data_IF_060159441473
#
_entry.id   IF_060159441473
#
_cell.length_a   1.000
_cell.length_b   1.000
_cell.length_c   1.000
_cell.angle_alpha   90.00
_cell.angle_beta   90.00
_cell.angle_gamma   90.00
#
_symmetry.space_group_name_H-M   'P 1'
#
loop_
_entity.id
_entity.type
_entity.pdbx_description
1 polymer ?
#
# COMPACT_ATOMS: atom_id res chain seq x y z
N UNK A 1 13.39 -85.09 -3.43
CA UNK A 1 12.13 -84.56 -2.56
C UNK A 1 12.64 -84.22 -1.68
N UNK A 2 12.65 -82.00 -1.71
CA UNK A 2 11.64 -81.67 -1.74
C UNK A 2 11.62 -80.11 -2.36
N UNK A 3 10.64 -80.25 -3.67
CA UNK A 3 10.96 -78.66 -3.96
C UNK A 3 9.94 -78.05 -3.03
N UNK A 4 10.85 -76.55 -3.27
CA UNK A 4 9.63 -75.54 -3.32
C UNK A 4 10.12 -73.80 -3.54
N UNK A 5 9.26 -73.85 -4.90
CA UNK A 5 8.95 -72.25 -5.33
C UNK A 5 8.79 -71.47 -4.60
N UNK A 6 9.08 -70.16 -4.79
CA UNK A 6 8.17 -69.08 -3.76
C UNK A 6 8.67 -67.68 -4.66
N UNK A 7 7.60 -67.39 -5.63
CA UNK A 7 7.63 -66.02 -6.30
C UNK A 7 7.17 -65.13 -5.28
N UNK A 8 7.80 -63.86 -4.94
CA UNK A 8 7.32 -62.53 -4.81
C UNK A 8 7.74 -61.56 -5.66
N UNK A 9 6.64 -61.29 -6.36
CA UNK A 9 6.52 -60.36 -7.47
C UNK A 9 6.73 -58.92 -6.18
N UNK A 10 8.13 -58.29 -6.23
CA UNK A 10 7.70 -56.69 -5.55
C UNK A 10 7.24 -56.25 -6.45
N UNK A 11 6.51 -55.31 -6.40
CA UNK A 11 5.64 -54.50 -6.88
C UNK A 11 6.20 -52.82 -7.27
N UNK A 12 6.50 -53.23 -8.86
CA UNK A 12 6.62 -52.13 -8.97
C UNK A 12 5.63 -50.52 -8.64
N UNK A 13 5.72 -49.56 -7.60
CA UNK A 13 5.17 -48.55 -8.14
C UNK A 13 5.78 -47.65 -9.27
N UNK A 14 4.59 -47.63 -9.63
CA UNK A 14 4.74 -46.53 -10.89
C UNK A 14 4.84 -45.14 -9.92
N UNK A 15 6.08 -44.81 -9.97
CA UNK A 15 6.34 -43.52 -9.97
C UNK A 15 5.39 -42.25 -11.06
N UNK A 16 4.41 -42.51 -10.75
CA UNK A 16 3.63 -41.14 -11.07
C UNK A 16 4.33 -39.83 -11.61
N UNK A 17 4.89 -40.43 -12.66
CA UNK A 17 5.46 -38.65 -13.02
C UNK A 17 4.17 -37.81 -13.22
N UNK A 18 3.84 -36.82 -11.78
CA UNK A 18 3.63 -36.11 -11.58
C UNK A 18 3.94 -34.55 -11.86
N UNK A 19 4.41 -34.78 -13.89
CA UNK A 19 4.56 -33.42 -14.71
C UNK A 19 3.89 -32.46 -14.69
N UNK A 20 3.58 -32.03 -14.12
CA UNK A 20 3.02 -30.61 -13.20
C UNK A 20 3.87 -30.06 -14.33
N UNK A 21 3.34 -29.44 -15.84
CA UNK A 21 3.65 -28.46 -16.16
C UNK A 21 4.33 -26.70 -15.50
N UNK A 22 5.82 -27.15 -15.19
CA UNK A 22 6.56 -26.07 -14.59
C UNK A 22 5.32 -24.53 -14.51
N UNK A 23 5.05 -24.45 -15.80
CA UNK A 23 4.04 -23.02 -15.90
C UNK A 23 2.88 -23.13 -14.90
N UNK A 24 2.26 -23.75 -14.54
CA UNK A 24 1.26 -24.25 -13.22
C UNK A 24 1.87 -23.78 -12.17
N UNK A 25 3.30 -24.81 -11.64
CA UNK A 25 3.50 -24.02 -10.52
C UNK A 25 3.77 -22.79 -10.08
N UNK A 26 4.12 -21.89 -11.06
CA UNK A 26 3.93 -20.50 -10.65
C UNK A 26 2.11 -19.51 -10.55
N UNK A 27 1.45 -20.38 -10.98
CA UNK A 27 -0.15 -19.58 -11.25
C UNK A 27 -0.41 -18.75 -9.66
N UNK A 28 -0.28 -20.05 -8.73
CA UNK A 28 -0.19 -19.39 -7.32
C UNK A 28 0.67 -18.51 -6.91
N UNK A 29 1.52 -18.31 -7.04
CA UNK A 29 2.45 -17.19 -6.88
C UNK A 29 2.15 -15.90 -7.73
N UNK A 30 1.74 -15.68 -8.84
CA UNK A 30 0.71 -15.10 -10.03
C UNK A 30 -0.22 -14.40 -9.73
N UNK A 31 -1.33 -15.15 -8.78
CA UNK A 31 -2.65 -14.93 -8.05
C UNK A 31 -1.94 -14.14 -7.09
N UNK A 32 -1.67 -14.67 -5.90
CA UNK A 32 -1.02 -13.71 -4.92
C UNK A 32 -0.11 -12.67 -5.03
N UNK A 33 0.53 -12.58 -6.23
CA UNK A 33 0.85 -11.08 -6.66
C UNK A 33 -0.39 -10.06 -7.31
N UNK A 34 -1.34 -10.84 -8.13
CA UNK A 34 -1.85 -9.92 -8.93
C UNK A 34 -2.97 -9.53 -7.50
N UNK A 35 -3.00 -10.21 -6.55
CA UNK A 35 -4.19 -9.93 -5.76
C UNK A 35 -3.79 -8.92 -4.65
N UNK A 36 -2.35 -8.96 -4.70
CA UNK A 36 -2.07 -7.67 -3.68
C UNK A 36 -1.29 -6.44 -4.62
N UNK A 37 -0.57 -6.59 -5.39
CA UNK A 37 -0.51 -5.14 -6.81
C UNK A 37 -1.76 -4.59 -6.95
N UNK A 38 -0.97 -2.99 -7.60
CA UNK A 38 -1.83 -2.80 -7.75
C UNK A 38 -2.21 -2.42 -9.23
N UNK A 39 -3.05 -2.18 -9.97
CA UNK A 39 -3.68 -2.31 -11.56
C UNK A 39 -1.87 -1.83 -12.00
N UNK A 40 -1.70 -0.54 -11.76
CA UNK A 40 -0.49 0.03 -12.26
C UNK A 40 0.99 -0.48 -11.69
N UNK A 41 1.01 -1.27 -10.55
CA UNK A 41 2.06 -2.48 -10.07
C UNK A 41 2.65 -3.26 -10.80
N UNK A 42 1.36 -4.21 -11.40
CA UNK A 42 1.98 -5.19 -12.01
C UNK A 42 1.47 -4.94 -13.69
N UNK A 43 2.52 -5.42 -14.26
CA UNK A 43 2.39 -5.39 -15.82
C UNK A 43 2.80 -7.06 -16.81
N UNK A 44 1.93 -7.34 -17.54
CA UNK A 44 2.60 -8.36 -18.41
C UNK A 44 3.73 -7.76 -19.12
N UNK A 45 5.22 -8.30 -19.64
CA UNK A 45 6.17 -8.36 -20.63
C UNK A 45 5.45 -9.20 -21.87
N UNK A 46 5.84 -9.09 -23.04
CA UNK A 46 5.48 -9.72 -24.36
C UNK A 46 4.77 -9.29 -25.29
N UNK A 47 4.41 -9.97 -26.35
CA UNK A 47 3.60 -9.84 -27.10
C UNK A 47 2.17 -9.43 -26.65
N UNK A 48 1.07 -9.30 -27.40
CA UNK A 48 -0.08 -9.01 -27.16
C UNK A 48 -0.96 -10.45 -26.45
N UNK A 49 -0.46 -11.35 -27.46
CA UNK A 49 -1.34 -12.35 -27.60
C UNK A 49 -0.29 -13.28 -26.09
N UNK A 50 0.71 -13.25 -26.28
CA UNK A 50 1.40 -13.73 -25.00
C UNK A 50 0.64 -13.13 -23.56
N UNK A 51 0.51 -11.69 -23.34
CA UNK A 51 -0.23 -11.18 -22.32
C UNK A 51 -2.17 -11.55 -22.28
N UNK A 52 -2.37 -11.81 -23.11
CA UNK A 52 -4.19 -12.36 -23.16
C UNK A 52 -4.25 -13.81 -22.76
N UNK A 53 -3.13 -14.53 -23.32
CA UNK A 53 -3.10 -15.61 -23.00
C UNK A 53 -2.61 -15.99 -21.10
N UNK A 54 -1.46 -15.33 -20.95
CA UNK A 54 -1.35 -15.37 -19.38
C UNK A 54 -2.07 -14.86 -18.61
N UNK A 55 -3.22 -13.57 -18.74
CA UNK A 55 -4.39 -13.20 -18.49
C UNK A 55 -5.15 -14.15 -18.09
N UNK A 56 -5.51 -14.67 -19.52
CA UNK A 56 -7.02 -15.91 -19.35
C UNK A 56 -6.86 -16.79 -18.50
N UNK A 57 -5.39 -17.45 -18.50
CA UNK A 57 -4.74 -18.76 -17.64
C UNK A 57 -5.07 -18.17 -15.93
N UNK A 58 -4.23 -17.01 -15.31
CA UNK A 58 -4.55 -16.75 -14.36
C UNK A 58 -6.41 -16.40 -13.95
N UNK A 59 -6.72 -16.03 -14.95
CA UNK A 59 -8.29 -15.67 -14.36
C UNK A 59 -9.42 -17.25 -14.48
N UNK A 60 -8.44 -18.13 -15.23
CA UNK A 60 -9.40 -19.26 -15.23
C UNK A 60 -8.78 -19.99 -13.83
N UNK A 61 -7.11 -19.99 -13.57
CA UNK A 61 -7.06 -20.37 -12.24
C UNK A 61 -7.63 -19.76 -10.96
N UNK A 62 -7.96 -18.65 -11.27
CA UNK A 62 -8.44 -18.03 -10.18
C UNK A 62 -10.31 -18.47 -9.81
N UNK A 63 -10.93 -18.74 -10.63
CA UNK A 63 -12.41 -19.30 -11.07
C UNK A 63 -11.95 -20.77 -10.32
N UNK A 64 -10.93 -20.92 -10.37
CA UNK A 64 -11.10 -22.68 -10.07
C UNK A 64 -10.55 -22.68 -8.30
N UNK A 65 -10.04 -21.39 -7.79
CA UNK A 65 -9.72 -21.32 -6.93
C UNK A 65 -11.47 -21.02 -5.99
N UNK A 66 -12.13 -20.81 -6.30
CA UNK A 66 -13.51 -20.64 -5.94
C UNK A 66 -14.59 -21.71 -5.84
N UNK A 67 -14.27 -22.85 -5.95
CA UNK A 67 -14.52 -23.91 -5.94
C UNK A 67 -15.59 -24.48 -7.38
N UNK A 68 -15.26 -23.68 -8.68
CA UNK A 68 -15.84 -24.28 -9.35
C UNK A 68 -15.04 -25.59 -10.12
N UNK A 69 -15.77 -26.54 -10.41
CA UNK A 69 -15.35 -28.16 -10.49
C UNK A 69 -14.60 -27.74 -12.14
N UNK A 70 -13.49 -28.45 -12.69
CA UNK A 70 -12.29 -28.25 -13.32
C UNK A 70 -12.76 -28.77 -14.36
N UNK A 71 -13.53 -28.02 -15.52
CA UNK A 71 -13.39 -29.16 -17.04
C UNK A 71 -12.23 -30.00 -16.89
N UNK A 72 -12.80 -31.46 -16.85
CA UNK A 72 -12.00 -32.74 -16.63
C UNK A 72 -11.10 -32.32 -18.13
N UNK A 73 -10.89 -31.58 -18.72
CA UNK A 73 -9.94 -31.50 -20.37
C UNK A 73 -8.85 -30.39 -19.99
N UNK A 74 -7.84 -30.65 -19.32
CA UNK A 74 -6.95 -30.27 -19.18
C UNK A 74 -5.87 -30.37 -20.17
N UNK A 75 -6.23 -31.52 -21.05
CA UNK A 75 -5.35 -31.70 -21.81
C UNK A 75 -5.11 -30.78 -23.16
N UNK A 76 -5.96 -29.44 -23.05
CA UNK A 76 -6.28 -28.63 -24.45
C UNK A 76 -5.18 -27.37 -24.23
N UNK A 77 -4.45 -27.26 -22.42
CA UNK A 77 -3.92 -26.15 -22.21
C UNK A 77 -2.48 -26.91 -22.82
N UNK A 78 -2.68 -26.36 -24.26
CA UNK A 78 -0.93 -26.33 -25.30
C UNK A 78 -0.36 -24.99 -24.46
N UNK A 79 0.79 -24.85 -23.59
CA UNK A 79 0.81 -23.48 -23.45
C UNK A 79 1.87 -22.86 -24.74
N UNK A 80 1.05 -21.37 -25.15
CA UNK A 80 1.13 -20.87 -25.64
C UNK A 80 2.00 -19.90 -26.56
N UNK A 81 2.78 -19.77 -25.37
CA UNK A 81 3.93 -18.99 -24.97
C UNK A 81 5.03 -19.60 -24.72
N UNK A 82 6.48 -19.41 -25.44
CA UNK A 82 7.70 -19.89 -24.25
C UNK A 82 8.63 -19.94 -23.44
N UNK A 83 7.77 -18.39 -22.80
CA UNK A 83 8.79 -17.61 -21.93
C UNK A 83 6.94 -16.88 -20.98
N UNK A 84 7.46 -16.89 -19.81
CA UNK A 84 6.23 -16.11 -18.68
C UNK A 84 7.16 -15.15 -18.47
N UNK A 85 7.02 -13.90 -19.15
CA UNK A 85 7.39 -12.49 -18.41
C UNK A 85 6.58 -11.38 -17.77
N UNK A 86 7.02 -10.70 -16.85
CA UNK A 86 5.81 -10.18 -16.30
C UNK A 86 7.11 -8.89 -15.27
N UNK A 87 6.60 -7.67 -15.09
CA UNK A 87 7.02 -6.54 -14.28
C UNK A 87 6.24 -6.61 -13.46
N UNK A 88 6.82 -6.21 -11.85
CA UNK A 88 6.56 -5.90 -10.98
C UNK A 88 6.81 -4.35 -10.37
N UNK A 89 5.98 -3.18 -9.87
CA UNK A 89 6.45 -2.33 -9.16
C UNK A 89 6.22 -1.86 -8.13
N UNK A 90 7.62 -2.13 -7.61
CA UNK A 90 8.17 -1.45 -6.08
C UNK A 90 8.30 -0.07 -5.63
N UNK A 91 7.58 0.48 -4.86
CA UNK A 91 7.56 1.84 -4.87
C UNK A 91 8.56 1.98 -3.55
N UNK A 92 9.64 3.04 -3.28
CA UNK A 92 10.32 3.24 -2.32
C UNK A 92 9.58 4.24 -1.40
N UNK A 93 9.47 3.84 -0.01
CA UNK A 93 9.22 4.64 1.21
C UNK A 93 9.66 6.06 1.04
N UNK A 94 8.97 7.18 1.20
CA UNK A 94 9.84 8.80 1.21
C UNK A 94 10.43 8.58 2.82
N UNK A 95 11.80 9.40 2.71
CA UNK A 95 12.03 9.83 4.00
C UNK A 95 11.53 11.36 3.81
N UNK A 96 10.57 11.12 4.67
CA UNK A 96 10.02 11.97 5.57
C UNK A 96 11.00 13.21 5.80
N UNK A 97 11.84 13.03 6.06
CA UNK A 97 13.09 13.90 6.66
C UNK A 97 13.64 14.84 5.56
N UNK A 98 12.96 15.20 4.49
CA UNK A 98 13.45 16.37 3.68
C UNK A 98 12.69 17.88 4.13
N UNK A 99 13.16 18.71 5.25
CA UNK A 99 12.82 19.89 5.80
C UNK A 99 12.58 20.58 4.82
N UNK A 100 10.76 21.38 4.70
CA UNK A 100 10.98 22.34 4.65
C UNK A 100 10.77 23.37 3.15
N UNK A 101 10.78 22.57 1.92
CA UNK A 101 10.70 23.50 0.74
C UNK A 101 9.30 23.10 0.14
N UNK A 102 8.70 24.26 -0.07
CA UNK A 102 7.55 24.48 -0.47
C UNK A 102 7.87 24.19 -2.69
N UNK A 103 8.15 23.14 -3.08
CA UNK A 103 8.10 22.79 -4.10
C UNK A 103 6.83 22.03 -4.16
N UNK A 104 5.80 22.99 -5.53
CA UNK A 104 4.15 22.25 -5.77
C UNK A 104 4.75 20.87 -6.57
N UNK A 105 6.01 20.70 -6.78
CA UNK A 105 6.55 19.25 -7.43
C UNK A 105 7.10 18.69 -6.52
N UNK A 106 6.10 17.72 -5.89
CA UNK A 106 7.06 16.34 -4.89
C UNK A 106 7.58 15.77 -6.02
N UNK A 107 9.03 15.09 -5.98
CA UNK A 107 9.66 14.56 -7.02
C UNK A 107 8.98 12.87 -6.82
N UNK A 108 9.23 12.25 -7.62
CA UNK A 108 8.34 10.71 -8.24
C UNK A 108 9.14 9.91 -6.98
N UNK A 109 8.42 9.26 -6.40
CA UNK A 109 8.81 8.00 -5.21
C UNK A 109 9.81 7.29 -6.29
N UNK A 110 11.30 6.97 -5.32
CA UNK A 110 12.12 5.88 -6.19
C UNK A 110 11.02 4.87 -6.88
N UNK A 111 11.40 3.61 -7.92
CA UNK A 111 10.37 3.40 -8.89
C UNK A 111 11.50 2.14 -9.18
N UNK A 112 11.85 1.09 -8.20
CA UNK A 112 12.18 -0.39 -8.69
C UNK A 112 11.30 -0.98 -9.27
N UNK A 113 12.11 -1.82 -10.54
CA UNK A 113 10.63 -2.91 -11.43
C UNK A 113 12.00 -4.29 -10.97
N UNK A 114 10.66 -5.25 -10.71
CA UNK A 114 11.15 -6.52 -10.72
C UNK A 114 10.65 -7.24 -12.16
N UNK A 115 11.46 -7.65 -13.19
CA UNK A 115 11.00 -7.92 -14.53
C UNK A 115 11.29 -10.22 -13.96
N UNK A 116 10.60 -10.55 -14.05
CA UNK A 116 10.96 -11.84 -13.68
C UNK A 116 10.29 -12.43 -15.37
N UNK A 117 11.32 -13.23 -15.73
CA UNK A 117 11.05 -14.42 -16.99
C UNK A 117 11.71 -15.81 -16.65
N UNK A 118 10.13 -16.09 -16.68
CA UNK A 118 10.26 -17.93 -16.53
C UNK A 118 9.85 -18.37 -17.65
N UNK A 119 11.08 -19.19 -18.26
CA UNK A 119 11.68 -19.77 -19.34
C UNK A 119 10.38 -20.89 -19.54
N UNK A 120 9.41 -21.61 -20.22
CA UNK A 120 8.83 -22.63 -19.99
C UNK A 120 9.40 -23.59 -20.77
N UNK A 121 9.93 -24.81 -20.04
CA UNK A 121 10.24 -25.96 -20.15
C UNK A 121 9.60 -27.10 -20.53
N UNK A 122 9.60 -27.61 -21.42
CA UNK A 122 8.71 -29.03 -22.31
C UNK A 122 9.29 -29.66 -21.01
N UNK A 123 8.28 -30.87 -20.46
CA UNK A 123 8.24 -32.27 -19.46
C UNK A 123 9.71 -32.43 -19.58
N UNK A 124 10.25 -32.76 -20.86
CA UNK A 124 11.36 -33.23 -21.29
C UNK A 124 13.08 -32.35 -20.73
N UNK A 125 12.89 -31.26 -20.50
CA UNK A 125 13.67 -30.18 -20.30
C UNK A 125 14.07 -29.97 -18.89
N UNK A 126 14.72 -29.68 -18.35
CA UNK A 126 15.67 -29.53 -17.32
C UNK A 126 14.97 -28.11 -16.93
N UNK A 127 14.47 -28.50 -15.88
CA UNK A 127 13.53 -26.79 -15.26
C UNK A 127 14.69 -26.15 -15.20
N UNK A 128 14.59 -24.74 -16.35
CA UNK A 128 15.70 -23.35 -16.63
C UNK A 128 14.94 -22.65 -15.23
N UNK A 129 15.92 -22.10 -14.22
CA UNK A 129 15.76 -21.16 -13.36
C UNK A 129 14.91 -19.48 -14.24
N UNK A 130 14.18 -19.18 -13.02
CA UNK A 130 13.38 -17.91 -13.54
C UNK A 130 15.16 -17.27 -13.69
N UNK A 131 15.03 -15.95 -14.34
CA UNK A 131 15.68 -14.93 -14.80
C UNK A 131 15.11 -13.57 -13.89
N UNK A 132 15.68 -13.38 -12.91
CA UNK A 132 15.36 -12.24 -12.49
C UNK A 132 16.18 -10.61 -11.81
N UNK A 133 15.39 -9.77 -13.03
CA UNK A 133 16.35 -8.41 -12.94
C UNK A 133 15.58 -7.16 -12.38
N UNK A 134 16.12 -6.80 -11.64
CA UNK A 134 16.01 -5.13 -11.36
C UNK A 134 16.31 -4.44 -11.98
N UNK A 135 15.45 -3.92 -12.19
CA UNK A 135 15.56 -1.86 -12.93
C UNK A 135 15.19 -1.14 -12.04
N UNK A 136 15.72 0.18 -11.87
CA UNK A 136 15.54 1.27 -11.74
C UNK A 136 15.83 2.60 -12.85
N UNK A 137 14.79 3.10 -13.12
CA UNK A 137 15.13 3.62 -14.50
C UNK A 137 15.90 5.28 -14.16
N UNK A 138 15.38 5.70 -13.13
CA UNK A 138 15.66 7.26 -12.38
C UNK A 138 17.33 7.17 -11.72
N UNK A 139 17.72 5.62 -11.09
CA UNK A 139 19.32 5.56 -10.75
C UNK A 139 19.79 5.17 -11.45
N UNK A 140 19.37 4.24 -12.90
CA UNK A 140 20.47 4.23 -13.98
C UNK A 140 20.73 5.48 -14.92
N UNK A 141 19.81 6.76 -14.85
CA UNK A 141 20.33 7.60 -15.86
C UNK A 141 20.78 8.55 -15.12
N UNK A 142 20.91 8.50 -13.40
CA UNK A 142 21.80 9.37 -12.75
C UNK A 142 22.97 8.66 -13.08
N UNK A 143 23.23 7.54 -13.65
CA UNK A 143 24.76 6.62 -13.12
C UNK A 143 25.39 7.11 -14.82
N UNK A 144 24.61 7.52 -15.69
CA UNK A 144 25.12 8.49 -17.30
C UNK A 144 25.77 9.01 -17.17
N UNK A 145 27.18 9.80 -16.77
CA UNK A 145 27.94 10.91 -17.49
C UNK A 145 27.58 11.60 -18.31
N UNK A 146 27.27 12.43 -18.80
CA UNK A 146 26.72 13.77 -19.73
C UNK A 146 28.74 13.24 -20.12
N UNK A 147 28.18 13.35 -21.85
CA UNK A 147 29.37 13.26 -22.51
C UNK A 147 30.38 14.57 -21.93
N UNK A 148 31.23 14.85 -20.92
CA UNK A 148 31.51 16.23 -20.89
C UNK A 148 33.16 15.88 -21.38
N UNK A 149 33.57 17.20 -22.48
CA UNK A 149 34.68 17.13 -22.87
C UNK A 149 36.18 16.34 -22.20
N UNK A 150 36.80 15.55 -22.82
CA UNK A 150 37.70 14.86 -22.56
C UNK A 150 38.77 15.43 -21.62
N UNK A 151 38.39 15.91 -20.57
CA UNK A 151 39.52 16.35 -19.44
C UNK A 151 39.76 15.02 -18.22
N UNK A 152 40.71 14.82 -18.10
CA UNK A 152 41.62 13.45 -17.48
C UNK A 152 40.89 13.71 -16.14
N UNK A 153 40.09 12.94 -15.16
CA UNK A 153 39.56 12.98 -13.52
C UNK A 153 39.84 11.60 -13.33
N UNK A 154 40.82 11.05 -13.05
CA UNK A 154 40.89 9.62 -12.90
C UNK A 154 40.32 9.60 -11.39
N UNK A 155 39.59 8.54 -11.11
CA UNK A 155 39.07 8.13 -10.07
C UNK A 155 37.49 8.81 -9.42
N UNK A 156 36.44 8.74 -10.47
CA UNK A 156 34.89 9.19 -9.84
C UNK A 156 34.94 7.76 -9.28
N UNK A 157 34.83 7.57 -8.22
CA UNK A 157 33.62 7.06 -6.96
C UNK A 157 32.34 6.05 -7.93
N UNK A 158 32.25 4.93 -8.10
CA UNK A 158 31.49 4.54 -8.48
C UNK A 158 29.70 4.83 -8.42
N UNK A 159 28.99 5.28 -8.96
CA UNK A 159 27.81 5.78 -8.28
C UNK A 159 27.05 4.84 -7.34
N UNK A 160 26.96 5.44 -6.22
CA UNK A 160 26.65 4.79 -5.00
C UNK A 160 25.44 4.40 -5.60
N UNK A 161 24.08 4.58 -6.21
CA UNK A 161 23.29 3.71 -6.94
C UNK A 161 23.39 2.32 -7.28
N UNK A 162 24.45 2.33 -8.51
CA UNK A 162 24.45 1.01 -9.05
C UNK A 162 25.20 0.37 -8.50
N UNK A 163 25.98 0.84 -7.54
CA UNK A 163 26.45 -0.34 -6.36
C UNK A 163 25.19 -0.67 -5.49
N UNK A 164 24.13 0.52 -5.32
CA UNK A 164 22.93 -0.15 -4.26
C UNK A 164 22.27 -1.16 -4.82
N UNK A 165 21.92 -1.60 -6.62
CA UNK A 165 21.18 -2.01 -7.37
C UNK A 165 21.54 -3.32 -7.59
N UNK A 166 23.00 -3.62 -7.64
CA UNK A 166 24.02 -4.43 -7.41
C UNK A 166 23.91 -5.17 -6.57
N UNK A 167 24.19 -5.00 -5.08
CA UNK A 167 23.92 -5.17 -4.04
C UNK A 167 22.22 -5.90 -3.75
N UNK A 168 21.66 -4.82 -4.26
CA UNK A 168 20.43 -5.93 -4.38
C UNK A 168 19.90 -6.90 -5.15
N UNK A 169 20.65 -6.79 -6.27
CA UNK A 169 20.44 -8.21 -7.05
C UNK A 169 20.79 -9.24 -6.43
N UNK A 170 22.38 -8.91 -5.98
CA UNK A 170 22.52 -10.08 -4.96
C UNK A 170 21.82 -10.67 -3.99
N UNK A 171 20.78 -9.91 -3.16
CA UNK A 171 20.39 -10.17 -2.10
C UNK A 171 19.09 -10.91 -3.02
N UNK A 172 18.82 -10.91 -3.86
CA UNK A 172 17.47 -11.19 -4.23
C UNK A 172 18.15 -12.39 -4.86
N UNK A 173 19.04 -12.97 -5.42
CA UNK A 173 19.62 -14.20 -5.57
C UNK A 173 19.85 -15.31 -4.97
N UNK A 174 19.96 -14.68 -3.43
CA UNK A 174 20.31 -15.11 -2.39
C UNK A 174 18.63 -15.75 -1.80
N UNK A 175 18.02 -15.08 -2.02
CA UNK A 175 16.70 -15.47 -1.20
C UNK A 175 16.22 -16.01 -1.76
N UNK A 176 16.61 -16.27 -3.18
CA UNK A 176 15.67 -17.05 -3.99
C UNK A 176 16.18 -18.42 -4.09
N UNK A 177 17.63 -18.69 -3.47
CA UNK A 177 18.15 -19.72 -3.52
C UNK A 177 17.69 -20.27 -1.84
N UNK A 178 17.66 -19.74 -1.16
CA UNK A 178 17.15 -20.03 -0.14
C UNK A 178 15.48 -20.31 0.12
N UNK A 179 14.62 -20.01 -0.45
CA UNK A 179 13.53 -20.49 -0.75
C UNK A 179 12.91 -21.66 -1.07
N UNK A 180 14.29 -22.35 -1.99
CA UNK A 180 13.67 -23.34 -2.96
C UNK A 180 13.24 -23.68 -1.96
N UNK A 181 11.92 -24.40 -2.77
CA UNK A 181 11.02 -25.81 -2.06
C UNK A 181 9.78 -25.16 -1.25
N UNK A 182 10.16 -24.22 -1.06
CA UNK A 182 8.88 -23.10 -0.35
C UNK A 182 7.49 -23.01 -1.20
N UNK A 183 6.21 -23.15 -0.81
CA UNK A 183 5.58 -22.42 -1.22
C UNK A 183 5.15 -21.38 -2.02
N UNK A 184 4.87 -20.55 -2.20
CA UNK A 184 4.80 -19.70 -3.50
C UNK A 184 6.41 -18.83 -3.17
N UNK A 185 7.12 -19.35 -3.67
CA UNK A 185 8.40 -18.43 -3.62
C UNK A 185 8.64 -17.50 -4.39
N UNK A 186 7.98 -17.25 -5.45
CA UNK A 186 7.82 -15.64 -5.87
C UNK A 186 7.38 -14.85 -5.49
N UNK A 187 5.85 -15.14 -4.50
CA UNK A 187 5.73 -13.83 -3.81
C UNK A 187 6.31 -13.67 -2.34
N UNK A 188 7.22 -14.62 -1.80
CA UNK A 188 7.72 -14.52 -0.74
C UNK A 188 9.32 -13.90 -1.73
N UNK A 189 9.93 -13.97 -2.45
CA UNK A 189 10.99 -13.14 -2.87
C UNK A 189 10.33 -11.76 -3.15
N UNK A 190 9.34 -11.58 -3.73
CA UNK A 190 8.59 -10.14 -3.87
C UNK A 190 8.41 -9.71 -2.12
N UNK A 191 7.91 -10.47 -1.19
CA UNK A 191 7.59 -9.96 0.16
C UNK A 191 9.05 -9.08 0.80
N UNK A 192 10.31 -10.24 0.50
CA UNK A 192 11.53 -10.01 1.20
C UNK A 192 11.78 -8.75 0.89
N UNK A 193 11.53 -8.61 -0.97
CA UNK A 193 12.88 -7.37 -1.60
C UNK A 193 11.55 -6.16 -1.27
N UNK A 194 10.31 -5.67 -0.85
CA UNK A 194 9.29 -4.46 -0.61
C UNK A 194 10.07 -4.18 0.97
N UNK A 195 9.69 -5.18 1.56
CA UNK A 195 10.56 -4.81 2.93
C UNK A 195 11.99 -4.67 2.92
N UNK A 196 12.83 -4.81 2.03
CA UNK A 196 14.33 -4.63 2.09
C UNK A 196 14.22 -3.40 1.70
N UNK A 197 13.50 -2.92 0.46
CA UNK A 197 13.45 -1.77 0.18
C UNK A 197 12.60 -1.05 0.83
N UNK A 198 12.06 -1.05 1.62
CA UNK A 198 11.48 -0.32 2.87
C UNK A 198 12.42 0.04 4.15
N UNK A 199 13.02 -0.64 4.68
CA UNK A 199 14.02 -0.27 5.46
C UNK A 199 15.80 -0.17 4.89
N UNK A 200 15.32 -0.19 3.91
CA UNK A 200 16.78 0.70 3.26
C UNK A 200 16.73 1.43 2.15
N UNK A 201 17.01 2.57 2.64
CA UNK A 201 16.79 4.12 1.68
C UNK A 201 17.77 3.98 0.35
N UNK A 202 17.00 4.19 -0.67
CA UNK A 202 16.97 3.57 -1.75
C UNK A 202 18.33 5.61 -2.20
N UNK A 203 19.21 5.59 -2.34
CA UNK A 203 20.41 6.76 -2.47
C UNK A 203 19.96 7.66 -3.17
N UNK A 204 19.17 8.69 -2.63
CA UNK A 204 18.67 9.70 -3.72
C UNK A 204 19.40 10.92 -4.11
N UNK A 205 20.32 11.03 -3.17
CA UNK A 205 20.94 12.22 -2.68
C UNK A 205 21.51 12.87 -3.84
N UNK A 206 22.13 12.34 -4.97
CA UNK A 206 22.42 13.14 -6.61
C UNK A 206 21.84 12.95 -7.72
N UNK A 207 20.42 13.23 -7.51
CA UNK A 207 19.62 13.10 -8.69
C UNK A 207 19.37 14.75 -9.08
N UNK A 208 19.94 15.14 -10.66
CA UNK A 208 19.91 16.14 -10.95
C UNK A 208 18.72 16.39 -11.48
N UNK A 209 18.06 17.18 -10.54
CA UNK A 209 16.41 17.40 -10.82
C UNK A 209 16.66 18.57 -12.27
N UNK A 210 16.29 18.25 -13.54
CA UNK A 210 16.21 19.40 -14.21
C UNK A 210 14.56 19.84 -14.50
N UNK A 211 15.08 20.77 -13.64
CA UNK A 211 13.75 21.72 -13.31
C UNK A 211 12.56 21.61 -14.78
N UNK A 212 12.18 21.48 -15.78
CA UNK A 212 11.39 21.56 -16.87
C UNK A 212 11.27 23.36 -17.30
N UNK A 213 11.77 24.18 -16.41
CA UNK A 213 11.54 25.68 -16.91
C UNK A 213 12.95 26.07 -17.12
N UNK A 214 12.95 26.51 -18.80
CA UNK A 214 13.95 27.36 -19.18
C UNK A 214 13.47 27.35 -20.89
N UNK A 215 12.09 27.50 -20.95
CA UNK A 215 11.54 28.35 -21.99
C UNK A 215 11.39 29.47 -21.90
N UNK A 216 12.14 30.89 -22.11
CA UNK A 216 12.38 32.07 -22.39
C UNK A 216 11.16 32.00 -23.09
N UNK A 217 10.16 32.86 -22.27
CA UNK A 217 8.91 33.86 -22.51
C UNK A 217 9.26 35.17 -23.08
N UNK A 218 9.01 36.02 -23.47
CA UNK A 218 9.53 37.39 -23.71
C UNK A 218 8.72 38.10 -22.85
N UNK A 219 9.52 39.08 -21.95
CA UNK A 219 8.85 39.56 -21.04
C UNK A 219 7.99 40.62 -21.39
N UNK A 220 6.77 41.29 -21.20
CA UNK A 220 6.22 42.18 -21.32
C UNK A 220 5.67 43.38 -20.32
N UNK A 221 6.17 44.77 -20.40
CA UNK A 221 6.20 45.72 -19.76
C UNK A 221 4.65 46.00 -18.99
N UNK A 222 4.53 45.49 -17.55
CA UNK A 222 3.46 45.95 -16.67
C UNK A 222 3.38 47.16 -16.21
N UNK A 223 2.39 48.02 -16.24
CA UNK A 223 2.61 49.83 -15.81
C UNK A 223 1.58 49.40 -14.50
N UNK A 224 3.10 50.23 -13.57
CA UNK A 224 2.69 50.34 -12.23
C UNK A 224 1.57 51.71 -12.18
N UNK A 225 0.66 51.26 -11.13
CA UNK A 225 0.15 52.43 -10.25
C UNK A 225 0.78 53.09 -9.39
N UNK A 226 0.67 53.72 -9.17
CA UNK A 226 0.82 55.37 -8.38
C UNK A 226 0.22 54.80 -7.07
N UNK A 227 0.96 55.09 -5.94
CA UNK A 227 0.68 55.01 -4.24
C UNK A 227 0.40 56.08 -3.83
N UNK A 228 -1.15 55.75 -3.08
CA UNK A 228 -1.65 57.03 -2.13
C UNK A 228 -2.95 56.34 -1.53
N UNK A 229 -2.70 55.76 0.12
CA UNK A 229 -3.21 56.64 0.95
C UNK A 229 -3.47 55.64 2.29
N UNK A 230 -3.03 56.23 3.11
CA UNK A 230 -3.45 56.11 4.90
C UNK A 230 -3.67 55.01 5.78
N UNK A 231 -2.66 54.91 6.50
CA UNK A 231 -2.94 54.15 7.80
C UNK A 231 -4.11 53.59 8.31
N UNK A 232 -4.99 52.72 7.77
CA UNK A 232 -5.87 52.44 8.42
C UNK A 232 -5.99 51.33 9.87
N UNK A 233 -5.86 51.05 11.18
CA UNK A 233 -5.74 49.83 11.19
C UNK A 233 -6.39 48.85 11.56
N UNK A 234 -6.21 48.23 10.26
CA UNK A 234 -7.59 46.83 10.12
C UNK A 234 -6.88 46.08 10.94
N UNK A 235 -7.86 45.41 11.93
CA UNK A 235 -7.53 44.28 12.66
C UNK A 235 -6.96 43.00 11.55
N UNK A 236 -6.23 42.55 12.55
CA UNK A 236 -5.82 41.33 11.67
C UNK A 236 -6.76 40.72 11.42
N UNK A 237 -6.97 40.39 10.02
CA UNK A 237 -8.36 39.36 9.62
C UNK A 237 -6.99 38.12 9.60
N UNK A 238 -7.38 37.48 10.97
CA UNK A 238 -6.52 35.66 11.01
C UNK A 238 -7.19 35.14 10.03
N UNK A 239 -6.43 34.62 8.42
CA UNK A 239 -7.10 34.22 7.55
C UNK A 239 -7.42 32.68 8.11
N UNK A 240 -8.75 32.79 7.96
CA UNK A 240 -9.43 31.52 8.51
C UNK A 240 -9.23 30.84 7.09
N UNK A 241 -8.10 29.96 6.89
CA UNK A 241 -8.49 28.71 6.06
C UNK A 241 -9.24 27.52 6.45
N UNK A 242 -10.30 27.43 5.91
CA UNK A 242 -10.66 25.61 6.09
C UNK A 242 -9.32 24.65 6.67
N UNK A 243 -9.21 24.54 7.79
CA UNK A 243 -8.26 23.64 8.08
C UNK A 243 -8.96 22.63 8.10
N UNK A 244 -8.39 21.85 7.14
CA UNK A 244 -9.14 20.02 7.08
C UNK A 244 -8.39 19.31 7.56
N UNK A 245 -9.01 18.49 7.94
CA UNK A 245 -8.06 16.98 8.36
C UNK A 245 -8.22 15.83 7.21
N UNK A 246 -7.41 15.64 6.66
CA UNK A 246 -7.20 13.85 5.85
C UNK A 246 -6.95 12.90 6.57
N UNK A 247 -8.38 12.22 5.81
CA UNK A 247 -8.65 11.48 6.04
C UNK A 247 -8.27 9.88 4.98
N UNK A 248 -8.58 8.86 5.45
CA UNK A 248 -8.08 7.44 4.72
C UNK A 248 -8.75 6.41 5.76
N UNK A 249 -9.49 5.89 4.62
CA UNK A 249 -9.42 4.41 4.73
C UNK A 249 -9.72 3.55 3.92
N UNK A 250 -9.40 2.11 4.55
CA UNK A 250 -8.46 1.09 4.00
C UNK A 250 -9.09 -0.37 4.27
N UNK A 251 -9.55 -1.13 3.51
CA UNK A 251 -10.06 -2.47 3.58
C UNK A 251 -9.10 -3.15 3.03
N UNK A 252 -9.34 -4.37 3.96
CA UNK A 252 -7.91 -5.59 3.88
C UNK A 252 -9.01 -7.15 3.68
N UNK A 253 -8.74 -7.93 2.97
CA UNK A 253 -9.39 -9.47 2.91
C UNK A 253 -8.10 -10.19 3.09
N UNK A 254 -8.53 -11.22 4.65
CA UNK A 254 -7.21 -12.25 4.87
C UNK A 254 -8.55 -13.50 4.80
N UNK A 255 -7.65 -14.48 4.52
CA UNK A 255 -8.25 -15.99 4.21
C UNK A 255 -8.93 -16.23 5.90
N UNK A 256 -8.08 -16.48 7.06
CA UNK A 256 -8.39 -16.24 8.46
C UNK A 256 -7.86 -15.17 8.97
N UNK A 257 -8.40 -14.54 10.45
CA UNK A 257 -8.19 -14.13 11.55
C UNK A 257 -8.42 -14.59 12.68
N UNK A 258 -7.46 -15.75 13.04
CA UNK A 258 -7.74 -16.15 14.10
C UNK A 258 -7.14 -16.45 15.35
N UNK A 259 -5.48 -15.41 14.89
CA UNK A 259 -4.79 -15.45 15.92
C UNK A 259 -4.82 -14.58 16.61
N UNK A 260 -4.93 -14.89 18.35
CA UNK A 260 -4.79 -14.02 19.26
C UNK A 260 -3.87 -12.98 19.60
N UNK A 261 -2.65 -13.43 18.85
CA UNK A 261 -1.39 -12.55 19.11
C UNK A 261 -1.70 -11.64 17.82
N UNK A 262 -2.00 -11.25 16.74
CA UNK A 262 -2.36 -10.34 15.79
C UNK A 262 -3.82 -9.65 16.06
N UNK A 263 -4.60 -10.33 16.77
CA UNK A 263 -5.72 -9.47 17.22
C UNK A 263 -5.29 -8.49 18.44
N UNK A 264 -4.36 -8.88 18.96
CA UNK A 264 -3.61 -7.90 20.07
C UNK A 264 -2.83 -6.75 19.41
N UNK A 265 -2.03 -7.41 18.67
CA UNK A 265 -1.24 -5.99 18.61
C UNK A 265 -2.02 -5.14 17.30
N UNK A 266 -3.07 -5.81 16.70
CA UNK A 266 -4.02 -4.93 15.95
C UNK A 266 -4.96 -3.66 16.81
N UNK A 267 -5.37 -4.46 18.29
CA UNK A 267 -5.46 -3.34 19.04
C UNK A 267 -4.50 -2.32 19.57
N UNK A 268 -3.01 -2.71 19.82
CA UNK A 268 -2.39 -1.92 20.30
C UNK A 268 -2.14 -0.59 19.34
N UNK A 269 -2.00 -1.08 18.04
CA UNK A 269 -1.99 -0.32 16.49
C UNK A 269 -2.64 0.63 16.93
N UNK A 270 -4.33 0.22 16.72
CA UNK A 270 -5.62 1.24 16.55
C UNK A 270 -5.68 2.08 17.73
N UNK A 271 -5.39 1.67 19.15
CA UNK A 271 -4.95 2.78 19.78
C UNK A 271 -4.00 3.71 19.88
N UNK A 272 -2.36 3.28 19.31
CA UNK A 272 -1.23 4.01 19.54
C UNK A 272 -1.54 4.57 18.01
N UNK A 273 -2.16 4.79 17.02
CA UNK A 273 -2.33 5.04 16.05
C UNK A 273 -3.32 6.55 15.59
N UNK A 274 -4.32 6.47 16.52
CA UNK A 274 -5.52 7.00 16.56
C UNK A 274 -6.43 6.17 15.36
N UNK A 275 -6.59 5.57 15.33
CA UNK A 275 -7.46 5.08 14.13
C UNK A 275 -8.40 3.75 14.64
N UNK A 276 -9.73 4.02 13.94
CA UNK A 276 -10.79 3.20 14.15
C UNK A 276 -10.61 1.83 13.42
N UNK A 277 -11.10 0.50 13.51
CA UNK A 277 -10.98 -0.63 13.17
C UNK A 277 -11.78 -1.82 13.09
N UNK A 278 -12.15 -2.10 12.96
CA UNK A 278 -13.67 -3.20 12.52
C UNK A 278 -12.57 -4.67 11.99
N UNK A 279 -13.02 -5.86 12.77
CA UNK A 279 -12.31 -6.33 12.10
C UNK A 279 -13.62 -7.90 12.61
N UNK A 280 -13.86 -8.79 11.56
CA UNK A 280 -14.27 -10.27 11.08
C UNK A 280 -13.45 -10.88 11.58
N UNK A 281 -13.67 -11.69 12.30
CA UNK A 281 -12.92 -12.94 12.28
C UNK A 281 -13.35 -13.75 12.20
N UNK A 282 -12.55 -15.11 11.65
CA UNK A 282 -12.34 -16.32 11.34
C UNK A 282 -12.42 -16.30 9.53
N UNK A 283 -13.38 -16.58 8.65
CA UNK A 283 -13.94 -17.31 6.96
C UNK A 283 -14.60 -16.66 6.43
N UNK A 284 -14.42 -15.64 5.83
CA UNK A 284 -13.05 -14.85 4.99
C UNK A 284 -12.73 -14.29 6.27
N UNK A 285 -11.37 -13.93 6.40
CA UNK A 285 -11.13 -12.66 7.26
C UNK A 285 -11.41 -11.42 6.46
N UNK A 286 -11.72 -10.28 7.71
CA UNK A 286 -11.73 -8.97 6.81
C UNK A 286 -11.67 -8.14 8.08
N UNK A 287 -10.39 -6.92 7.42
CA UNK A 287 -10.48 -5.77 8.16
C UNK A 287 -10.72 -4.39 7.44
N UNK A 288 -11.59 -3.18 8.12
CA UNK A 288 -11.28 -1.95 7.43
C UNK A 288 -10.60 -0.63 8.61
N UNK A 289 -10.01 -0.33 8.43
CA UNK A 289 -9.43 0.69 8.91
C UNK A 289 -9.71 2.31 8.30
N UNK A 290 -10.28 2.93 9.39
CA UNK A 290 -10.49 4.31 9.07
C UNK A 290 -9.89 5.46 10.40
N UNK A 291 -9.50 6.46 9.36
CA UNK A 291 -8.97 7.49 10.59
C UNK A 291 -7.96 8.18 9.89
N UNK A 292 -7.39 9.50 10.57
CA UNK A 292 -6.49 10.28 9.69
C UNK A 292 -5.71 10.03 8.86
N UNK A 293 -5.41 10.47 7.95
CA UNK A 293 -3.95 9.67 6.74
C UNK A 293 -3.03 9.60 7.50
N UNK A 294 -2.41 10.42 8.10
CA UNK A 294 -0.67 10.76 8.75
C UNK A 294 -0.97 11.18 10.14
N UNK A 295 -0.25 10.90 10.76
CA UNK A 295 -0.08 11.70 12.28
C UNK A 295 0.11 13.28 12.22
N UNK A 296 -1.06 13.80 12.88
CA UNK A 296 -1.21 15.01 12.67
C UNK A 296 -0.02 16.02 13.35
N UNK A 297 1.12 15.45 13.72
CA UNK A 297 2.46 16.24 13.63
C UNK A 297 2.77 16.02 12.78
N UNK A 298 2.95 15.29 11.77
CA UNK A 298 3.37 16.16 10.42
C UNK A 298 2.22 17.28 9.71
N UNK A 299 1.33 17.10 10.03
CA UNK A 299 0.35 18.44 9.31
C UNK A 299 1.13 19.58 9.86
N UNK A 300 1.39 19.89 11.50
CA UNK A 300 2.01 21.22 11.81
C UNK A 300 3.44 21.59 11.22
N UNK A 301 4.12 20.12 10.69
CA UNK A 301 5.52 20.63 10.08
C UNK A 301 5.20 21.02 8.61
N UNK A 302 3.58 20.99 8.07
CA UNK A 302 3.12 21.51 6.92
C UNK A 302 3.06 23.23 6.79
N UNK A 303 3.73 24.06 7.68
CA UNK A 303 3.49 25.12 7.91
C UNK A 303 4.40 25.99 7.17
N UNK A 304 3.40 27.33 6.38
CA UNK A 304 3.55 28.12 5.29
C UNK A 304 5.27 28.69 5.78
N UNK A 305 6.33 28.50 4.87
CA UNK A 305 7.28 29.18 4.71
C UNK A 305 7.44 30.46 4.93
N UNK A 306 7.77 31.11 6.19
CA UNK A 306 7.40 32.58 6.55
C UNK A 306 8.05 33.41 7.79
N UNK A 307 7.86 32.15 8.76
CA UNK A 307 8.10 32.44 10.30
C UNK A 307 9.35 32.25 10.77
N UNK A 308 10.41 33.13 10.28
CA UNK A 308 12.08 33.25 10.95
C UNK A 308 11.52 33.60 12.42
N UNK A 309 12.07 32.43 13.05
CA UNK A 309 11.85 32.49 14.21
C UNK A 309 11.54 31.36 15.31
N UNK A 310 10.82 29.83 14.75
CA UNK A 310 10.40 28.73 15.16
C UNK A 310 11.84 27.93 14.96
N UNK A 311 12.06 27.50 16.81
CA UNK A 311 13.43 26.61 16.56
C UNK A 311 12.98 25.22 16.11
N UNK A 312 13.69 24.97 15.37
CA UNK A 312 13.25 23.14 14.52
C UNK A 312 13.91 22.31 15.76
N UNK A 313 14.71 22.37 16.75
CA UNK A 313 15.80 21.57 17.81
C UNK A 313 15.15 20.57 18.48
N UNK A 314 13.72 20.08 18.63
CA UNK A 314 13.26 19.55 19.45
C UNK A 314 12.73 18.35 19.03
N UNK A 315 12.15 18.16 17.67
CA UNK A 315 11.06 17.00 17.77
C UNK A 315 12.09 15.74 16.95
N UNK A 316 13.53 15.55 16.94
CA UNK A 316 14.07 14.87 16.25
C UNK A 316 14.46 13.38 16.78
N UNK A 317 13.16 12.90 17.85
CA UNK A 317 12.97 11.50 18.13
C UNK A 317 11.24 10.94 18.37
N UNK A 318 10.12 11.58 17.75
CA UNK A 318 8.73 11.02 17.50
C UNK A 318 8.99 10.61 16.46
N UNK A 319 7.99 9.11 16.71
CA UNK A 319 8.75 7.99 15.48
C UNK A 319 7.77 8.74 14.08
N UNK A 320 8.34 8.29 13.12
CA UNK A 320 8.22 8.96 11.82
C UNK A 320 6.84 7.76 11.24
N UNK A 321 5.30 8.38 11.02
CA UNK A 321 4.60 7.22 10.43
C UNK A 321 3.21 7.51 11.64
N UNK A 322 2.17 8.14 11.96
CA UNK A 322 0.86 7.60 12.78
C UNK A 322 -0.26 7.61 11.70
N UNK A 323 -1.36 7.36 12.33
CA UNK A 323 -2.65 7.44 11.68
C UNK A 323 -2.54 5.74 10.17
N UNK A 324 -3.90 6.02 9.49
CA UNK A 324 -4.30 5.29 8.74
C UNK A 324 -3.03 4.53 7.73
N UNK A 325 -2.41 5.08 7.37
CA UNK A 325 -1.44 4.75 6.32
C UNK A 325 -0.34 3.92 7.15
N UNK A 326 0.46 4.33 8.35
CA UNK A 326 1.37 3.62 9.34
C UNK A 326 0.45 2.40 9.21
N UNK A 327 -0.80 2.50 9.91
CA UNK A 327 -1.80 0.99 10.40
C UNK A 327 -1.64 0.12 8.91
N UNK A 328 -2.01 0.78 7.94
CA UNK A 328 -2.07 -0.05 6.66
C UNK A 328 -0.45 -1.03 6.36
N UNK A 329 0.42 0.19 6.61
CA UNK A 329 1.88 -0.66 6.51
C UNK A 329 2.22 -1.79 7.46
N UNK A 330 1.91 -1.65 8.77
CA UNK A 330 2.02 -2.30 9.21
C UNK A 330 1.18 -4.08 9.43
N UNK A 331 0.23 -3.66 8.97
CA UNK A 331 -0.89 -4.77 8.54
C UNK A 331 -0.04 -5.14 7.26
N UNK A 332 -0.21 -4.89 6.35
CA UNK A 332 0.97 -5.66 4.87
C UNK A 332 2.00 -5.98 5.66
N UNK A 333 2.76 -5.59 6.92
CA UNK A 333 4.11 -6.00 7.11
C UNK A 333 3.44 -7.50 7.83
N UNK A 334 2.66 -7.64 8.67
CA UNK A 334 2.37 -9.02 9.08
C UNK A 334 2.51 -10.32 7.74
N UNK A 335 2.61 -11.52 8.56
CA UNK A 335 2.48 -12.94 7.80
C UNK A 335 1.17 -12.95 7.22
N UNK A 336 0.44 -12.88 6.64
CA UNK A 336 -0.98 -13.06 6.63
C UNK A 336 -0.98 -14.47 5.59
N UNK A 337 -1.92 -15.28 5.72
CA UNK A 337 -2.39 -16.00 4.90
C UNK A 337 -3.42 -15.15 3.83
N UNK A 338 -3.15 -14.91 2.07
CA UNK A 338 -3.54 -14.24 1.35
C UNK A 338 -4.42 -13.04 1.56
N UNK A 339 -3.35 -11.96 2.14
CA UNK A 339 -3.31 -10.34 2.42
C UNK A 339 -3.82 -9.74 1.10
N UNK A 340 -5.20 -9.28 0.78
CA UNK A 340 -5.31 -8.43 -0.17
C UNK A 340 -5.91 -6.98 0.04
N UNK A 341 -5.27 -6.05 -0.19
CA UNK A 341 -5.87 -4.50 -0.32
C UNK A 341 -6.86 -4.44 -1.03
N UNK A 342 -8.22 -3.78 -0.90
CA UNK A 342 -8.77 -3.78 -2.46
C UNK A 342 -9.10 -2.01 -2.67
N UNK A 343 -9.30 -1.75 -1.28
CA UNK A 343 -9.98 -0.35 -1.30
C UNK A 343 -9.69 0.72 -0.79
N UNK A 344 -8.88 1.97 -1.51
CA UNK A 344 -8.59 2.91 -0.86
C UNK A 344 -8.95 4.42 -1.24
N UNK A 345 -9.72 4.98 0.15
CA UNK A 345 -10.40 5.95 -0.01
C UNK A 345 -9.82 6.77 0.89
N UNK A 346 -9.52 8.16 0.03
CA UNK A 346 -8.63 9.49 1.18
C UNK A 346 -10.56 10.80 0.87
N UNK A 347 -10.47 11.54 1.97
CA UNK A 347 -11.27 12.83 2.05
C UNK A 347 -10.50 13.54 2.81
N UNK A 348 -11.81 14.79 2.93
CA UNK A 348 -10.77 16.04 3.77
C UNK A 348 -11.90 16.22 4.50
N UNK A 349 -11.80 15.74 6.01
CA UNK A 349 -12.88 16.57 6.53
C UNK A 349 -12.72 18.30 7.03
N UNK A 350 -13.94 18.75 6.94
CA UNK A 350 -13.94 20.10 7.21
C UNK A 350 -14.71 20.11 8.40
N UNK A 351 -13.98 20.89 9.65
CA UNK A 351 -14.93 21.01 10.38
C UNK A 351 -16.06 22.23 10.39
N UNK A 352 -17.14 22.37 10.67
CA UNK A 352 -18.17 23.22 10.37
C UNK A 352 -17.96 24.69 11.22
N UNK A 353 -18.11 25.83 10.53
CA UNK A 353 -17.53 27.12 11.21
C UNK A 353 -18.19 26.98 12.06
N UNK A 354 -17.68 27.39 13.15
CA UNK A 354 -18.19 28.13 14.64
C UNK A 354 -18.98 28.63 14.45
N UNK A 355 -20.39 28.01 14.86
CA UNK A 355 -21.72 29.02 14.75
C UNK A 355 -21.65 30.15 15.78
N UNK A 356 -21.61 31.74 14.92
CA UNK A 356 -21.30 32.66 15.52
C UNK A 356 -22.20 33.37 16.76
N UNK A 357 -23.04 32.12 17.31
CA UNK A 357 -23.96 32.61 18.94
C UNK A 357 -23.51 31.94 19.89
N UNK A 358 -21.87 31.78 20.31
CA UNK A 358 -21.15 31.70 21.63
C UNK A 358 -20.52 32.44 21.60
N UNK A 359 -20.32 33.68 21.09
CA UNK A 359 -19.30 34.75 21.52
C UNK A 359 -19.04 35.72 22.96
N UNK A 360 -19.87 35.62 23.20
CA UNK A 360 -20.30 36.66 24.60
C UNK A 360 -19.28 36.10 26.21
N UNK A 361 -18.79 35.30 26.27
CA UNK A 361 -18.34 35.44 28.08
C UNK A 361 -16.85 34.60 28.08
N UNK A 362 -15.38 34.09 26.99
CA UNK A 362 -14.42 33.42 27.87
C UNK A 362 -13.69 34.62 27.56
N UNK A 363 -13.21 35.54 28.12
CA UNK A 363 -11.93 36.20 27.01
C UNK A 363 -10.56 35.95 28.43
N UNK A 364 -10.22 34.67 28.69
CA UNK A 364 -9.24 34.26 29.31
C UNK A 364 -8.79 32.87 29.53
N UNK A 365 -8.69 31.83 28.55
CA UNK A 365 -7.70 30.82 28.55
C UNK A 365 -7.87 30.70 26.66
N UNK A 366 -6.92 31.67 26.07
CA UNK A 366 -6.01 31.02 24.89
C UNK A 366 -4.99 30.53 24.88
N UNK A 367 -4.75 28.65 24.68
CA UNK A 367 -3.85 28.04 24.91
C UNK A 367 -4.33 26.67 24.31
N UNK A 368 -4.39 26.17 23.16
CA UNK A 368 -3.84 24.92 23.04
C UNK A 368 -5.37 23.83 22.68
N UNK A 369 -6.49 24.28 23.39
CA UNK A 369 -7.92 23.53 23.13
C UNK A 369 -8.35 23.63 21.50
N UNK A 370 -8.51 24.13 20.56
CA UNK A 370 -8.76 23.76 19.50
C UNK A 370 -8.71 22.69 18.70
N UNK A 371 -7.32 22.45 18.39
CA UNK A 371 -6.61 21.50 17.45
C UNK A 371 -7.45 19.89 18.16
N UNK A 372 -6.98 19.56 19.06
CA UNK A 372 -7.67 18.31 19.57
C UNK A 372 -9.14 17.69 19.39
N UNK A 373 -9.79 19.46 19.42
CA UNK A 373 -11.03 19.00 19.51
C UNK A 373 -11.24 18.71 17.70
N UNK A 374 -10.60 19.42 16.96
CA UNK A 374 -10.80 19.02 15.94
C UNK A 374 -10.70 17.62 15.23
N UNK A 375 -9.49 17.09 15.83
CA UNK A 375 -8.93 15.80 15.48
C UNK A 375 -10.15 15.01 15.88
N UNK A 376 -10.32 14.92 17.15
CA UNK A 376 -12.02 14.34 17.85
C UNK A 376 -12.81 14.29 16.59
N UNK A 377 -13.33 15.79 16.17
CA UNK A 377 -13.95 16.16 15.27
C UNK A 377 -14.18 15.06 14.37
N UNK A 378 -12.80 14.97 13.52
CA UNK A 378 -12.64 14.54 12.44
C UNK A 378 -12.94 12.88 12.79
N UNK A 379 -12.31 12.24 13.90
CA UNK A 379 -13.01 10.83 14.13
C UNK A 379 -13.86 10.48 14.61
N UNK A 380 -14.64 11.51 14.91
CA UNK A 380 -16.30 11.24 15.18
C UNK A 380 -17.38 11.27 13.91
N UNK A 381 -16.52 12.19 13.34
CA UNK A 381 -16.97 12.48 11.76
C UNK A 381 -16.98 11.27 10.89
N UNK A 382 -16.18 10.36 10.92
CA UNK A 382 -15.50 8.63 10.45
C UNK A 382 -16.71 7.97 10.95
N UNK A 383 -17.29 7.82 9.49
CA UNK A 383 -18.55 6.48 9.27
C UNK A 383 -18.25 5.09 10.01
N UNK A 384 -16.67 4.39 10.02
CA UNK A 384 -16.81 3.70 10.93
C UNK A 384 -16.86 3.41 12.44
N UNK A 385 -16.52 4.73 12.90
CA UNK A 385 -16.47 5.24 14.22
C UNK A 385 -18.19 5.62 14.94
N UNK A 386 -18.96 6.43 13.85
CA UNK A 386 -20.69 5.94 13.72
C UNK A 386 -21.58 4.78 14.11
N UNK A 387 -20.74 4.05 13.16
CA UNK A 387 -21.40 2.61 13.29
C UNK A 387 -20.82 1.35 13.93
N UNK A 388 -19.48 1.87 14.94
CA UNK A 388 -19.16 1.38 16.33
C UNK A 388 -19.56 1.61 17.33
N UNK A 389 -19.88 2.98 17.77
CA UNK A 389 -20.74 3.58 18.68
C UNK A 389 -21.80 2.96 19.06
N UNK A 390 -22.10 2.38 20.69
CA UNK A 390 -23.65 2.05 20.32
C UNK A 390 -24.07 3.11 20.67
N UNK A 391 -25.93 3.51 20.07
CA UNK A 391 -26.38 4.45 20.80
C UNK A 391 -26.49 6.24 20.10
N UNK A 392 -24.91 6.09 18.92
CA UNK A 392 -24.82 7.21 17.97
C UNK A 392 -26.40 7.33 16.93
N UNK A 393 -26.38 6.64 17.17
CA UNK A 393 -28.10 7.27 16.01
C UNK A 393 -29.60 7.41 16.03
N UNK A 394 -29.85 7.07 17.26
CA UNK A 394 -30.98 6.96 18.49
C UNK A 394 -31.37 8.41 19.57
N UNK A 395 -30.37 9.22 19.16
CA UNK A 395 -30.59 9.98 20.55
C UNK A 395 -30.22 11.40 20.04
N UNK A 396 -31.29 12.13 19.27
CA UNK A 396 -31.81 13.60 19.02
C UNK A 396 -31.87 13.87 20.15
N UNK A 397 -30.73 14.92 21.18
CA UNK A 397 -31.20 15.69 22.17
C UNK A 397 -30.29 15.83 23.66
N UNK A 398 -29.44 14.94 23.53
CA UNK A 398 -29.25 15.53 25.12
C UNK A 398 -27.16 15.84 24.94
N UNK A 399 -27.02 16.64 25.06
CA UNK A 399 -25.89 17.61 24.52
C UNK A 399 -24.88 17.54 25.86
N UNK A 400 -25.14 16.16 26.49
CA UNK A 400 -24.44 16.65 28.22
C UNK A 400 -23.21 15.72 28.20
N UNK A 401 -23.03 14.99 27.65
CA UNK A 401 -21.83 13.67 28.06
C UNK A 401 -21.04 13.86 26.31
N UNK A 402 -19.69 14.78 27.36
CA UNK A 402 -18.60 14.18 26.43
C UNK A 402 -17.62 13.05 26.81
N UNK A 403 -18.23 12.21 26.57
CA UNK A 403 -17.33 10.48 26.69
C UNK A 403 -16.13 11.07 25.71
N UNK A 404 -15.18 10.37 26.50
CA UNK A 404 -13.58 10.73 26.04
C UNK A 404 -13.41 9.71 24.80
N UNK A 405 -13.27 9.87 23.62
CA UNK A 405 -13.48 8.99 22.16
C UNK A 405 -12.24 8.41 22.77
N UNK A 406 -12.41 7.06 22.62
CA UNK A 406 -10.94 6.11 22.39
C UNK A 406 -11.62 5.12 21.65
N UNK A 407 -10.18 5.64 20.21
CA UNK A 407 -10.21 4.66 19.01
C UNK A 407 -10.10 2.89 19.65
N UNK A 408 -10.76 2.59 18.83
CA UNK A 408 -11.07 1.08 19.35
C UNK A 408 -10.90 0.19 18.32
N UNK A 409 -10.79 -1.42 18.45
CA UNK A 409 -10.71 -2.16 17.72
C UNK A 409 -12.27 -2.58 17.67
N UNK A 410 -13.23 -2.75 17.11
CA UNK A 410 -14.33 -3.71 16.84
C UNK A 410 -14.81 -4.66 16.26
N UNK A 411 -14.62 -5.99 16.94
CA UNK A 411 -14.59 -7.11 16.54
C UNK A 411 -15.74 -7.87 16.20
N UNK A 412 -16.49 -8.25 15.15
CA UNK A 412 -17.35 -9.37 14.58
C UNK A 412 -17.08 -10.79 14.45
N UNK A 413 -18.23 -11.41 14.54
CA UNK A 413 -17.83 -13.12 14.09
C UNK A 413 -18.70 -13.40 12.56
N UNK A 414 -19.67 -12.58 12.55
CA UNK A 414 -20.62 -13.07 12.02
C UNK A 414 -20.51 -12.15 10.49
N UNK A 415 -21.00 -12.93 9.45
CA UNK A 415 -20.83 -11.91 8.22
C UNK A 415 -22.18 -11.15 8.27
N UNK A 416 -23.55 -11.53 8.54
CA UNK A 416 -24.74 -10.82 9.06
C UNK A 416 -23.93 -9.25 9.40
N UNK A 417 -23.49 -9.31 10.61
CA UNK A 417 -23.10 -8.00 11.52
C UNK A 417 -22.11 -7.04 10.58
N UNK A 418 -21.02 -7.84 9.61
CA UNK A 418 -19.87 -7.24 9.29
C UNK A 418 -20.92 -6.54 8.20
N UNK A 419 -21.45 -7.23 7.15
CA UNK A 419 -22.56 -6.91 5.92
C UNK A 419 -23.29 -5.38 6.57
N UNK A 420 -23.84 -5.57 7.51
CA UNK A 420 -24.66 -4.02 8.19
C UNK A 420 -24.03 -3.48 8.60
N UNK A 421 -23.01 -3.45 8.89
CA UNK A 421 -21.76 -2.70 9.38
C UNK A 421 -21.38 -1.90 8.18
N UNK A 422 -20.88 -2.70 6.93
CA UNK A 422 -20.40 -1.89 5.76
C UNK A 422 -21.17 -0.99 5.19
N UNK A 423 -22.57 -1.65 4.99
CA UNK A 423 -23.33 -0.52 4.26
C UNK A 423 -23.67 0.62 5.43
N UNK A 424 -23.77 0.65 6.50
CA UNK A 424 -23.81 2.09 7.55
C UNK A 424 -23.00 2.79 7.02
N UNK A 425 -21.92 2.21 6.62
CA UNK A 425 -19.90 3.16 6.49
C UNK A 425 -20.16 3.43 5.13
N UNK A 426 -21.15 3.17 4.25
CA UNK A 426 -20.98 3.54 2.89
C UNK A 426 -20.13 3.22 1.72
N UNK A 427 -19.76 1.30 2.23
CA UNK A 427 -19.18 0.66 1.18
C UNK A 427 -20.17 0.39 0.10
N UNK A 428 -19.90 0.39 -0.72
CA UNK A 428 -20.97 -0.19 -2.25
C UNK A 428 -20.65 -1.51 -2.03
N UNK A 429 -22.62 -1.85 -2.59
CA UNK A 429 -22.58 -3.39 -2.45
C UNK A 429 -21.87 -3.98 -3.52
N UNK A 430 -21.36 -3.83 -4.32
CA UNK A 430 -20.34 -4.74 -5.25
C UNK A 430 -19.04 -4.84 -4.67
N UNK A 431 -18.72 -3.94 -3.70
CA UNK A 431 -17.43 -4.26 -3.34
C UNK A 431 -17.28 -4.89 -2.08
N UNK A 432 -18.80 -5.11 -1.64
CA UNK A 432 -19.27 -5.79 -0.04
C UNK A 432 -19.10 -7.33 -0.55
N UNK A 433 -19.80 -7.37 -2.35
CA UNK A 433 -20.03 -8.75 -3.12
C UNK A 433 -19.27 -9.66 -2.94
N UNK A 434 -18.11 -8.59 -4.08
CA UNK A 434 -16.75 -9.23 -4.30
C UNK A 434 -15.77 -10.01 -3.59
N UNK A 435 -15.57 -8.92 -2.13
CA UNK A 435 -14.70 -8.79 -1.42
C UNK A 435 -15.22 -9.85 -0.27
N UNK A 436 -16.14 -9.82 0.39
CA UNK A 436 -17.01 -11.04 1.22
C UNK A 436 -17.32 -12.79 0.32
N UNK A 437 -16.67 -12.52 -0.64
CA UNK A 437 -17.32 -13.42 -2.17
C UNK A 437 -18.77 -13.88 -1.73
N UNK A 438 -19.84 -12.82 -1.61
CA UNK A 438 -20.99 -13.27 -1.38
C UNK A 438 -21.71 -13.78 -2.29
N UNK A 439 -22.37 -15.00 -2.50
CA UNK A 439 -23.34 -15.43 -3.67
C UNK A 439 -24.44 -14.65 -3.78
N UNK A 440 -24.96 -13.28 -4.05
CA UNK A 440 -25.70 -12.52 -4.29
C UNK A 440 -26.58 -14.00 -5.13
N UNK A 441 -27.61 -14.51 -4.83
CA UNK A 441 -28.64 -15.20 -5.54
C UNK A 441 -29.63 -14.70 -5.92
N UNK A 442 -29.31 -14.93 -7.20
CA UNK A 442 -30.04 -14.05 -8.27
C UNK A 442 -31.80 -13.90 -7.98
N UNK A 443 -31.85 -13.42 -7.25
CA UNK A 443 -33.53 -13.51 -6.38
C UNK A 443 -34.48 -13.24 -7.89
N UNK A 444 -35.19 -13.68 -8.54
CA UNK A 444 -36.05 -13.27 -9.74
C UNK A 444 -37.09 -13.03 -8.67
#
# INVERSE_FOLDING_TARGET
MVDRAGDTHEAGGVDGDDDHSTCYALLPDLFLLRATLKPSEFSWIGTPDECDEWQRLLDEYEEHQHGSNLPEHSDRYLAPAKELSFSVVILGTKDVASNGVNSTARPPLPRVTLNVHAPLTSPHETPRRPQLVLSAPALQAASCPAPAPAAMIAGSPESSAAHWLQQLQWQLETWWRELKGEENQLFDLYTHLAAWIADHHIPMEKLPFSNPTDHSLPSYPLAEPSEGAIHSHRPRRRCLRPWGVQMHRQIFYTHHLLSQVKQRELAAWSAELGVWLLVKLGYPGFLVLEGPKHSWEQSLLAAPPGQPGASASACAGVGIGGGALEMSRRIKGMQWAKLSARTEVDWVHTAAPPSSSSSQRRDQDEGDGDEADMEEGALLACPLARACVPGAGASGGREGARGKLRTCMRKTETLKEIVELMRMVGIPEDELVDGLSLRVGSGR
#
